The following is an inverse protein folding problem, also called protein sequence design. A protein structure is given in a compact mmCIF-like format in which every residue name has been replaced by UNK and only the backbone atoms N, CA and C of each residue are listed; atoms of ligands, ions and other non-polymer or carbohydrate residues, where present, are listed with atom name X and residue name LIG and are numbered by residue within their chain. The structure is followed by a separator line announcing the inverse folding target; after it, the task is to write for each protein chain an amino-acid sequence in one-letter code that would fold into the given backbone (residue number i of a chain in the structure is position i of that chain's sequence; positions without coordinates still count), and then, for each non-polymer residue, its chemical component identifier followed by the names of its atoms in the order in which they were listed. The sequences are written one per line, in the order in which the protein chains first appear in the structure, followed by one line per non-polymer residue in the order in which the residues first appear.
data_IF_209550850488
#
_entry.id   IF_209550850488
#
_cell.length_a   1.000
_cell.length_b   1.000
_cell.length_c   1.000
_cell.angle_alpha   90.00
_cell.angle_beta   90.00
_cell.angle_gamma   90.00
#
_symmetry.space_group_name_H-M   'P 1'
#
loop_
_entity.id
_entity.type
_entity.pdbx_description
1 polymer ?
#
# COMPACT_ATOMS: atom_id res chain seq x y z
N UNK A 1 58.54 -7.20 9.01
CA UNK A 1 57.27 -8.10 8.92
C UNK A 1 55.71 -7.65 8.69
N UNK A 2 55.44 -7.55 8.06
CA UNK A 2 53.71 -7.43 6.99
C UNK A 2 54.01 -7.73 5.57
N UNK A 3 54.22 -8.64 4.70
CA UNK A 3 54.37 -9.26 3.41
C UNK A 3 52.73 -8.63 2.49
N UNK A 4 53.16 -7.89 1.25
CA UNK A 4 52.40 -8.05 0.44
C UNK A 4 51.95 -8.89 -0.42
N UNK A 5 50.66 -9.39 -1.11
CA UNK A 5 50.42 -9.64 -2.00
C UNK A 5 50.57 -8.94 -2.74
N UNK A 6 50.38 -9.98 -4.40
CA UNK A 6 50.59 -9.32 -5.55
C UNK A 6 49.16 -9.53 -6.12
N UNK A 7 48.38 -9.27 -7.56
CA UNK A 7 47.20 -9.08 -7.95
C UNK A 7 47.64 -10.70 -8.98
N UNK A 8 46.12 -11.63 -8.89
CA UNK A 8 46.32 -12.84 -10.05
C UNK A 8 46.11 -12.29 -11.42
N UNK A 9 46.88 -12.21 -12.24
CA UNK A 9 46.18 -12.22 -13.30
C UNK A 9 45.91 -13.27 -14.11
N UNK A 10 44.25 -12.92 -14.73
CA UNK A 10 43.33 -13.67 -15.26
C UNK A 10 44.23 -14.04 -16.82
N UNK A 11 44.37 -14.98 -17.04
CA UNK A 11 44.60 -15.17 -18.78
C UNK A 11 43.19 -16.28 -19.49
N UNK A 12 43.08 -15.78 -20.59
CA UNK A 12 41.47 -16.97 -20.84
C UNK A 12 42.11 -18.17 -21.58
N UNK A 13 41.42 -18.65 -21.15
CA UNK A 13 41.81 -20.36 -21.39
C UNK A 13 40.58 -20.44 -22.91
N UNK A 14 41.48 -20.99 -23.64
CA UNK A 14 41.27 -21.21 -25.35
C UNK A 14 40.39 -22.68 -24.85
N UNK A 15 39.81 -23.35 -25.74
CA UNK A 15 38.72 -24.47 -25.82
C UNK A 15 38.92 -24.89 -26.94
N UNK A 16 39.32 -25.90 -27.49
CA UNK A 16 39.25 -26.34 -29.33
C UNK A 16 37.93 -26.50 -29.55
N UNK A 17 37.22 -26.23 -30.98
CA UNK A 17 36.05 -26.71 -31.54
C UNK A 17 35.32 -27.91 -31.68
N UNK A 18 34.20 -28.08 -31.26
CA UNK A 18 33.73 -29.22 -31.05
C UNK A 18 32.33 -28.70 -32.80
N UNK A 19 32.23 -29.97 -33.73
CA UNK A 19 30.89 -29.63 -34.72
C UNK A 19 29.83 -30.06 -34.79
N UNK A 20 29.02 -28.79 -35.49
CA UNK A 20 27.63 -28.69 -35.82
C UNK A 20 27.04 -30.32 -36.08
N UNK A 21 25.83 -30.80 -35.31
CA UNK A 21 25.08 -31.77 -35.95
C UNK A 21 23.43 -30.82 -36.35
N UNK A 22 23.15 -31.13 -37.56
CA UNK A 22 21.90 -31.02 -38.15
C UNK A 22 21.08 -31.18 -37.75
N UNK A 23 19.63 -30.28 -37.39
CA UNK A 23 18.43 -30.53 -37.17
C UNK A 23 17.46 -30.79 -38.03
N UNK A 24 16.42 -31.72 -37.73
CA UNK A 24 16.03 -32.58 -38.54
C UNK A 24 14.13 -32.00 -38.37
N UNK A 25 13.60 -31.70 -39.29
CA UNK A 25 12.04 -30.94 -39.46
C UNK A 25 11.32 -31.69 -38.48
N UNK A 26 10.67 -30.80 -38.09
CA UNK A 26 9.14 -32.13 -37.60
C UNK A 26 7.95 -31.78 -38.03
N UNK A 27 6.79 -32.88 -38.63
CA UNK A 27 6.04 -33.02 -39.81
C UNK A 27 4.48 -32.19 -39.34
N UNK A 28 4.15 -31.59 -40.09
CA UNK A 28 2.73 -30.90 -39.54
C UNK A 28 1.70 -32.15 -40.06
N UNK A 29 0.66 -31.98 -38.78
CA UNK A 29 -0.89 -32.82 -39.07
C UNK A 29 -1.41 -31.72 -38.56
N UNK A 30 -3.02 -31.81 -39.75
CA UNK A 30 -4.09 -31.16 -38.78
C UNK A 30 -5.39 -31.70 -38.49
N UNK A 31 -6.47 -31.74 -38.44
CA UNK A 31 -7.93 -32.00 -38.41
C UNK A 31 -7.81 -33.25 -36.96
N UNK A 32 -8.92 -33.21 -36.25
CA UNK A 32 -10.33 -32.74 -36.41
C UNK A 32 -11.07 -32.67 -35.10
N UNK A 33 -12.04 -32.49 -34.65
CA UNK A 33 -13.02 -32.25 -33.17
C UNK A 33 -13.69 -33.68 -32.33
N UNK A 34 -14.03 -33.49 -31.49
CA UNK A 34 -14.73 -34.56 -30.45
C UNK A 34 -13.83 -35.40 -29.95
N UNK A 35 -13.99 -34.96 -28.55
CA UNK A 35 -13.38 -35.70 -27.38
C UNK A 35 -13.76 -35.18 -26.16
N UNK A 36 -15.30 -34.95 -25.32
CA UNK A 36 -15.39 -34.83 -23.85
C UNK A 36 -14.38 -35.37 -22.78
N UNK A 37 -13.59 -34.27 -22.86
CA UNK A 37 -13.38 -34.42 -21.00
C UNK A 37 -14.10 -33.69 -20.19
N UNK A 38 -14.77 -34.70 -19.61
CA UNK A 38 -15.63 -34.39 -18.13
C UNK A 38 -14.64 -33.96 -17.08
N UNK A 39 -14.04 -32.53 -17.09
CA UNK A 39 -13.50 -32.61 -16.01
C UNK A 39 -14.61 -32.75 -14.78
N UNK A 40 -14.29 -33.37 -14.03
CA UNK A 40 -14.96 -33.39 -12.62
C UNK A 40 -14.80 -31.82 -12.39
N UNK A 41 -15.88 -31.25 -11.95
CA UNK A 41 -15.65 -29.58 -11.44
C UNK A 41 -15.91 -29.91 -9.96
N UNK A 42 -13.79 -30.40 -9.54
CA UNK A 42 -14.27 -30.22 -7.73
C UNK A 42 -14.97 -29.28 -7.45
N UNK A 43 -15.86 -29.06 -6.64
CA UNK A 43 -16.92 -28.27 -6.06
C UNK A 43 -16.01 -27.14 -5.64
N UNK A 44 -15.70 -25.50 -6.57
CA UNK A 44 -15.58 -24.23 -6.16
C UNK A 44 -16.36 -23.64 -4.94
N UNK A 45 -15.57 -24.91 -3.75
CA UNK A 45 -15.96 -23.80 -1.82
C UNK A 45 -16.03 -22.80 -2.47
N UNK A 46 -16.99 -21.81 -2.34
CA UNK A 46 -17.37 -20.89 -2.68
C UNK A 46 -16.70 -19.74 -1.06
N UNK A 47 -15.35 -19.32 -1.57
CA UNK A 47 -14.89 -18.72 -0.47
C UNK A 47 -15.28 -17.40 -1.11
N UNK A 48 -16.06 -17.34 0.39
CA UNK A 48 -16.73 -16.09 0.41
C UNK A 48 -16.09 -15.13 0.96
N UNK A 49 -16.17 -13.71 0.25
CA UNK A 49 -15.34 -12.82 -0.17
C UNK A 49 -15.16 -11.64 1.32
N UNK A 50 -14.26 -10.88 1.44
CA UNK A 50 -14.43 -10.73 2.75
C UNK A 50 -15.24 -9.42 2.81
N UNK A 51 -15.95 -9.16 3.87
CA UNK A 51 -17.42 -7.95 3.81
C UNK A 51 -16.79 -7.00 3.12
N UNK A 52 -15.25 -6.17 3.58
CA UNK A 52 -15.15 -4.83 2.99
C UNK A 52 -14.77 -4.99 1.81
N UNK A 53 -14.48 -5.94 1.19
CA UNK A 53 -13.91 -5.97 -0.40
C UNK A 53 -15.60 -5.68 -0.82
N UNK A 54 -16.47 -6.94 -0.72
CA UNK A 54 -17.63 -6.95 -1.02
C UNK A 54 -18.81 -5.57 -1.26
N UNK A 55 -18.62 -4.40 -0.19
CA UNK A 55 -18.79 -3.45 0.11
C UNK A 55 -18.01 -2.38 -0.69
N UNK A 56 -17.28 -2.17 -1.05
CA UNK A 56 -16.80 -1.55 -2.64
C UNK A 56 -17.03 -2.14 -3.46
N UNK A 57 -17.25 -3.24 -3.28
CA UNK A 57 -17.90 -3.53 -5.54
C UNK A 57 -19.34 -3.81 -5.15
N UNK A 58 -20.00 -2.91 -4.28
CA UNK A 58 -21.69 -2.24 -3.87
C UNK A 58 -22.71 -3.33 -3.71
N UNK A 59 -22.33 -4.62 -2.99
CA UNK A 59 -23.33 -5.58 -2.51
C UNK A 59 -24.61 -4.85 -1.86
N UNK A 60 -25.58 -4.58 -1.70
CA UNK A 60 -26.50 -4.33 -1.38
C UNK A 60 -26.89 -4.95 0.31
N UNK A 61 -26.60 -4.08 1.60
CA UNK A 61 -27.31 -4.21 2.73
C UNK A 61 -25.58 -4.49 3.99
N UNK A 62 -24.90 -3.99 3.42
CA UNK A 62 -22.85 -4.30 3.91
C UNK A 62 -22.36 -3.24 4.29
N UNK A 63 -22.64 -2.47 5.56
CA UNK A 63 -21.94 -1.53 6.36
C UNK A 63 -20.77 -2.51 6.81
N UNK A 64 -19.71 -1.99 6.69
CA UNK A 64 -18.55 -2.43 6.94
C UNK A 64 -18.23 -1.61 8.22
N UNK A 65 -17.85 -2.28 9.65
CA UNK A 65 -17.10 -1.90 11.03
C UNK A 65 -15.78 -1.79 10.83
N UNK A 66 -15.34 -0.35 10.73
CA UNK A 66 -13.86 0.05 10.09
C UNK A 66 -12.70 0.10 10.55
N UNK A 67 -11.87 0.56 10.32
CA UNK A 67 -10.53 -0.38 10.45
C UNK A 67 -10.18 -0.11 11.76
N UNK A 68 -9.33 -1.12 12.36
CA UNK A 68 -8.61 -0.50 13.84
C UNK A 68 -7.32 -0.18 13.60
N UNK A 69 -6.88 0.97 13.67
CA UNK A 69 -5.87 1.75 13.37
C UNK A 69 -4.70 1.42 14.51
N UNK A 70 -5.45 1.29 15.63
CA UNK A 70 -4.63 1.20 16.99
C UNK A 70 -3.84 -0.22 17.61
N UNK A 71 -2.60 -0.23 17.24
CA UNK A 71 -1.88 -1.45 18.06
C UNK A 71 -1.71 -1.16 19.37
N UNK A 72 -2.57 -2.23 19.84
CA UNK A 72 -2.49 -2.02 21.67
C UNK A 72 -1.25 -1.03 22.28
N UNK A 73 -1.72 0.18 23.17
CA UNK A 73 -0.84 1.00 23.00
C UNK A 73 0.54 0.49 23.97
N UNK A 74 0.52 -0.46 24.78
CA UNK A 74 0.70 -1.08 25.57
C UNK A 74 2.14 -2.14 25.42
N UNK A 75 1.73 -2.99 24.17
CA UNK A 75 2.61 -3.76 23.38
C UNK A 75 3.00 -3.18 21.92
N UNK A 76 2.86 -2.36 21.65
CA UNK A 76 3.14 -1.10 20.81
C UNK A 76 4.61 -0.15 21.16
N UNK A 77 4.25 0.21 22.49
CA UNK A 77 5.27 0.92 22.88
C UNK A 77 6.50 -0.31 23.45
N UNK A 78 5.83 -1.21 24.03
CA UNK A 78 7.47 -1.90 24.49
C UNK A 78 8.13 -2.41 23.21
N UNK A 79 7.39 -2.94 22.09
CA UNK A 79 8.15 -2.87 20.86
C UNK A 79 9.03 -1.94 20.18
N UNK A 80 8.67 -0.32 20.62
CA UNK A 80 9.44 0.55 20.37
C UNK A 80 10.57 0.89 21.41
N UNK A 81 10.44 0.24 22.77
CA UNK A 81 11.71 0.51 23.54
C UNK A 81 12.51 -0.52 23.05
N UNK A 82 11.98 -1.98 22.70
CA UNK A 82 12.98 -3.11 22.59
C UNK A 82 13.62 -2.46 20.68
N UNK A 83 13.00 -2.50 20.00
CA UNK A 83 12.93 -1.96 18.66
C UNK A 83 13.42 -0.36 18.78
N UNK A 84 13.88 0.82 19.10
CA UNK A 84 13.74 2.18 18.53
C UNK A 84 13.97 2.62 17.58
N UNK A 85 14.40 1.91 16.48
CA UNK A 85 14.55 2.20 14.92
C UNK A 85 13.05 2.33 14.73
N UNK A 86 12.38 3.06 14.19
CA UNK A 86 11.62 3.33 13.20
C UNK A 86 11.19 2.17 11.61
N UNK A 87 12.38 2.35 10.97
CA UNK A 87 12.51 1.57 10.05
C UNK A 87 12.72 0.04 10.30
N UNK A 88 13.70 0.14 11.59
CA UNK A 88 13.35 -1.79 12.06
C UNK A 88 12.01 -2.21 12.11
N UNK A 89 11.37 -1.82 12.83
CA UNK A 89 9.36 -1.78 13.09
C UNK A 89 8.93 -2.32 12.01
N UNK A 90 8.82 -1.45 10.71
CA UNK A 90 8.52 -1.24 9.41
C UNK A 90 9.59 -2.04 8.71
N UNK A 91 10.59 -2.39 8.74
CA UNK A 91 11.21 -3.44 6.98
C UNK A 91 11.52 -4.48 8.14
N UNK A 92 11.35 -4.97 9.24
CA UNK A 92 11.17 -6.74 9.50
C UNK A 92 10.54 -6.92 9.78
N UNK A 93 9.85 -8.34 8.84
CA UNK A 93 8.93 -9.20 8.21
C UNK A 93 8.65 -9.39 9.88
N UNK A 94 8.72 -9.80 10.67
CA UNK A 94 8.46 -10.36 11.77
C UNK A 94 7.66 -9.14 13.00
N UNK A 95 8.23 -8.26 12.91
CA UNK A 95 8.08 -6.79 13.68
C UNK A 95 6.45 -6.41 12.77
N UNK A 96 6.96 -6.50 11.34
CA UNK A 96 5.35 -5.94 10.57
C UNK A 96 4.23 -6.83 11.02
N UNK A 97 4.66 -7.82 10.53
CA UNK A 97 3.30 -8.87 10.93
C UNK A 97 2.84 -8.97 12.42
N UNK A 98 3.66 -9.00 13.52
CA UNK A 98 3.32 -8.80 14.70
C UNK A 98 2.82 -7.49 15.24
N UNK A 99 2.61 -6.36 14.29
CA UNK A 99 2.01 -4.64 14.67
C UNK A 99 0.88 -5.07 13.93
N UNK A 100 0.94 -5.54 12.49
CA UNK A 100 -0.47 -5.33 11.92
C UNK A 100 -1.55 -6.39 12.40
N UNK A 101 -1.55 -7.32 13.11
CA UNK A 101 -1.89 -8.28 13.48
C UNK A 101 -2.73 -7.83 15.36
N UNK A 102 -1.92 -6.94 15.72
CA UNK A 102 -2.41 -6.58 16.95
C UNK A 102 -3.81 -6.08 17.25
N UNK A 103 -4.44 -4.96 16.20
CA UNK A 103 -5.55 -4.64 16.09
C UNK A 103 -6.78 -5.90 16.29
N UNK A 104 -6.15 -6.18 14.78
CA UNK A 104 -7.11 -7.51 14.79
C UNK A 104 -7.34 -8.61 15.73
N UNK A 105 -6.22 -9.24 16.32
CA UNK A 105 -6.37 -9.99 17.27
C UNK A 105 -7.07 -9.61 18.52
N UNK A 106 -7.87 -8.05 18.72
CA UNK A 106 -7.62 -7.75 19.87
C UNK A 106 -9.62 -6.96 19.67
N UNK A 107 -9.81 -6.93 18.35
CA UNK A 107 -10.98 -6.05 18.02
C UNK A 107 -11.57 -7.00 16.59
N UNK A 108 -11.01 -7.92 16.07
CA UNK A 108 -11.87 -8.64 14.62
C UNK A 108 -12.15 -7.87 13.92
N UNK A 109 -11.57 -6.84 12.95
CA UNK A 109 -12.12 -5.48 12.37
C UNK A 109 -12.18 -6.05 11.17
N UNK A 110 -13.21 -5.93 10.24
CA UNK A 110 -13.36 -6.08 9.06
C UNK A 110 -12.27 -6.00 7.69
N UNK A 111 -11.07 -5.23 8.01
CA UNK A 111 -10.09 -5.35 7.48
C UNK A 111 -8.40 -4.83 8.32
N UNK A 112 -7.60 -5.43 7.81
CA UNK A 112 -5.93 -5.48 8.67
C UNK A 112 -5.36 -4.63 7.61
N UNK A 113 -4.56 -3.66 8.34
CA UNK A 113 -3.81 -3.00 7.34
C UNK A 113 -2.25 -3.05 7.70
N UNK A 114 -1.47 -3.24 6.94
CA UNK A 114 -0.06 -3.41 6.68
C UNK A 114 0.27 -2.44 7.82
N UNK A 115 1.66 -2.82 8.36
CA UNK A 115 2.51 -2.15 9.32
C UNK A 115 3.24 -1.21 8.21
N UNK A 116 3.77 0.06 7.53
CA UNK A 116 4.88 0.18 6.89
C UNK A 116 5.25 2.10 7.09
N UNK A 117 5.72 2.12 6.09
CA UNK A 117 5.89 3.95 5.93
C UNK A 117 5.51 3.90 4.63
N UNK A 118 5.15 5.14 4.16
CA UNK A 118 5.21 5.92 2.50
C UNK A 118 6.20 6.28 1.93
N UNK A 119 7.37 6.42 3.06
CA UNK A 119 8.68 7.21 2.80
C UNK A 119 9.38 5.77 2.61
N UNK A 120 9.22 4.75 2.64
CA UNK A 120 10.09 3.73 2.96
C UNK A 120 10.65 3.84 1.31
N UNK A 121 10.23 3.63 0.16
CA UNK A 121 11.19 3.87 -0.83
C UNK A 121 12.32 4.48 -1.02
N UNK A 122 12.60 6.12 -0.43
CA UNK A 122 12.92 6.98 -0.52
C UNK A 122 15.00 6.44 -0.28
N UNK A 123 15.19 6.04 0.56
CA UNK A 123 16.64 6.06 0.61
C UNK A 123 16.66 5.22 -0.44
N UNK A 124 16.60 4.28 -1.23
CA UNK A 124 17.15 3.36 -2.49
C UNK A 124 16.28 4.45 -3.65
N UNK A 125 16.18 5.43 -3.39
CA UNK A 125 15.69 6.22 -4.44
C UNK A 125 16.60 7.39 -4.71
N UNK A 126 17.99 7.23 -3.84
CA UNK A 126 18.61 8.08 -3.54
C UNK A 126 18.62 9.49 -2.99
N UNK A 127 16.97 9.37 -2.08
CA UNK A 127 16.48 10.16 -1.02
C UNK A 127 17.20 9.78 0.10
N UNK A 128 17.94 10.54 0.89
CA UNK A 128 17.88 9.17 2.58
C UNK A 128 17.23 10.56 3.54
N UNK A 129 16.76 10.07 4.02
CA UNK A 129 15.72 9.94 5.32
C UNK A 129 15.46 9.49 6.15
N UNK A 130 15.05 9.71 7.38
CA UNK A 130 14.85 9.21 8.74
C UNK A 130 13.72 10.02 9.47
N UNK A 131 13.06 8.84 10.99
CA UNK A 131 12.35 9.17 11.08
C UNK A 131 13.06 9.93 12.82
N UNK A 132 13.07 11.48 13.34
CA UNK A 132 13.69 11.65 13.87
C UNK A 132 12.76 12.42 15.36
N UNK A 133 12.95 11.23 16.70
CA UNK A 133 12.28 11.31 17.61
C UNK A 133 11.72 13.10 17.79
N UNK A 134 10.46 13.27 18.31
CA UNK A 134 10.10 14.62 18.23
C UNK A 134 9.80 15.76 17.11
N UNK A 135 10.24 15.53 15.98
CA UNK A 135 10.63 16.10 14.69
C UNK A 135 9.78 15.36 13.60
N UNK A 136 9.78 13.71 13.47
CA UNK A 136 8.80 13.27 12.73
C UNK A 136 10.27 12.47 11.42
N UNK A 137 9.20 12.76 10.57
CA UNK A 137 10.31 12.24 9.13
C UNK A 137 11.19 13.49 8.72
N UNK A 138 12.49 13.56 8.54
CA UNK A 138 13.40 14.63 7.99
C UNK A 138 14.13 13.73 6.55
N UNK A 139 13.66 14.84 5.38
CA UNK A 139 15.02 14.10 4.07
C UNK A 139 16.03 15.14 4.73
N UNK A 140 17.49 14.17 4.44
CA UNK A 140 18.51 15.26 5.08
C UNK A 140 18.69 15.82 3.68
N UNK A 141 18.66 15.68 2.37
CA UNK A 141 18.88 16.69 0.99
C UNK A 141 17.94 16.48 0.20
N UNK A 142 16.74 17.70 0.81
CA UNK A 142 15.84 17.83 0.11
C UNK A 142 15.78 18.22 -1.40
N UNK A 143 14.95 18.00 -2.20
CA UNK A 143 15.09 18.53 -3.81
C UNK A 143 14.79 19.72 -4.10
N UNK A 144 15.54 20.47 -4.50
CA UNK A 144 15.77 21.72 -4.74
C UNK A 144 15.77 22.05 -6.03
N UNK A 145 16.43 21.56 -6.97
CA UNK A 145 16.70 21.74 -8.14
C UNK A 145 16.71 20.80 -9.03
N UNK A 146 16.77 21.03 -10.52
CA UNK A 146 16.43 20.37 -11.17
C UNK A 146 17.52 19.27 -11.35
N UNK A 147 18.66 19.54 -11.09
CA UNK A 147 20.04 18.44 -10.97
C UNK A 147 19.21 17.23 -9.97
N UNK A 148 19.26 17.84 -8.85
CA UNK A 148 18.71 16.97 -7.95
C UNK A 148 17.72 15.83 -8.27
N UNK A 149 16.51 16.48 -9.13
CA UNK A 149 15.83 15.76 -9.44
C UNK A 149 16.17 14.58 -10.28
N UNK A 150 16.94 14.74 -11.13
CA UNK A 150 17.81 13.69 -12.10
C UNK A 150 18.64 13.05 -11.71
N UNK A 151 18.80 12.81 -9.87
CA UNK A 151 19.60 12.36 -9.50
C UNK A 151 18.79 11.33 -8.53
N UNK A 152 17.24 11.08 -8.98
CA UNK A 152 16.56 10.38 -8.30
C UNK A 152 16.32 8.59 -9.17
N UNK A 153 16.67 7.91 -8.56
CA UNK A 153 16.20 6.45 -8.76
C UNK A 153 14.99 5.87 -8.98
N UNK A 154 14.89 5.37 -10.40
CA UNK A 154 13.42 4.81 -10.60
C UNK A 154 13.29 3.33 -9.53
N UNK A 155 12.35 3.14 -9.19
CA UNK A 155 11.67 2.34 -7.72
C UNK A 155 11.52 1.02 -8.46
N UNK A 156 12.71 0.14 -8.18
CA UNK A 156 12.59 -0.98 -8.37
C UNK A 156 11.37 -2.17 -6.85
N UNK A 157 10.39 -2.28 -6.73
CA UNK A 157 9.78 -2.89 -5.92
C UNK A 157 10.35 -4.05 -5.18
N UNK A 158 10.67 -5.05 -6.21
CA UNK A 158 10.58 -6.94 -5.61
C UNK A 158 12.51 -6.81 -5.56
N UNK A 159 13.10 -5.71 -5.57
CA UNK A 159 14.77 -5.74 -5.25
C UNK A 159 14.67 -5.00 -4.06
N UNK A 160 13.87 -3.98 -4.09
CA UNK A 160 14.21 -3.17 -2.98
C UNK A 160 12.96 -3.37 -1.10
N UNK A 161 12.19 -3.64 -1.11
CA UNK A 161 11.17 -3.71 -0.68
C UNK A 161 10.16 -4.80 -0.68
N UNK A 162 11.32 -6.14 -1.11
CA UNK A 162 10.65 -7.69 -0.70
C UNK A 162 9.90 -8.07 0.17
N UNK A 163 10.48 -7.48 1.36
CA UNK A 163 9.82 -8.05 3.28
C UNK A 163 8.18 -7.37 2.83
N UNK A 164 7.59 -6.48 2.52
CA UNK A 164 6.43 -5.64 2.11
C UNK A 164 5.63 -7.08 1.34
N UNK A 165 6.01 -8.00 0.21
CA UNK A 165 5.45 -8.80 -0.46
C UNK A 165 5.38 -9.51 0.80
N UNK A 166 6.42 -10.45 1.73
CA UNK A 166 6.52 -11.32 2.70
C UNK A 166 5.44 -11.07 3.81
N UNK A 167 5.30 -10.03 3.97
CA UNK A 167 4.44 -9.62 5.25
C UNK A 167 3.33 -9.94 4.76
N UNK A 168 3.10 -9.71 3.67
CA UNK A 168 1.53 -9.25 3.17
C UNK A 168 1.03 -10.79 2.69
N UNK A 169 2.02 -11.59 2.50
CA UNK A 169 1.75 -12.94 2.19
C UNK A 169 1.45 -13.97 3.49
N UNK A 170 1.71 -13.43 4.67
CA UNK A 170 1.88 -13.84 5.71
C UNK A 170 1.10 -13.39 6.77
N UNK A 171 0.43 -12.60 6.47
CA UNK A 171 -0.84 -11.52 7.14
C UNK A 171 -2.45 -12.03 6.26
N UNK A 172 -2.17 -12.50 4.95
CA UNK A 172 -2.92 -13.12 4.12
C UNK A 172 -3.22 -14.58 5.00
N UNK A 173 -2.54 -15.34 5.13
CA UNK A 173 -2.52 -16.54 5.91
C UNK A 173 -2.66 -16.75 7.17
N UNK A 174 -2.75 -15.80 8.02
CA UNK A 174 -3.29 -15.35 9.28
C UNK A 174 -4.46 -15.38 9.18
N UNK A 175 -4.71 -14.32 8.51
CA UNK A 175 -6.14 -13.67 9.00
C UNK A 175 -7.02 -14.98 8.39
N UNK A 176 -6.68 -15.49 7.30
CA UNK A 176 -7.28 -16.43 6.63
C UNK A 176 -8.80 -16.17 6.03
N UNK A 177 -8.95 -14.75 5.11
CA UNK A 177 -9.98 -14.65 4.63
C UNK A 177 -11.38 -13.96 6.00
N UNK A 178 -10.71 -14.05 6.84
CA UNK A 178 -11.97 -13.38 7.92
C UNK A 178 -12.07 -11.91 7.80
N UNK A 179 -11.11 -11.12 7.56
CA UNK A 179 -10.77 -9.70 7.39
C UNK A 179 -9.62 -9.61 5.65
N UNK A 180 -10.38 -8.22 5.11
CA UNK A 180 -9.40 -7.62 3.89
C UNK A 180 -8.16 -7.33 4.73
N UNK A 181 -7.06 -7.90 3.63
CA UNK A 181 -5.62 -7.68 4.09
C UNK A 181 -5.65 -5.86 2.79
N UNK A 182 -5.41 -5.14 3.91
CA UNK A 182 -4.82 -3.64 3.36
C UNK A 182 -3.27 -3.76 2.81
N UNK A 183 -2.63 -2.43 1.66
CA UNK A 183 -1.73 -2.32 1.83
C UNK A 183 -1.89 -1.02 1.22
N UNK A 184 -0.61 -0.09 1.12
CA UNK A 184 -0.76 1.16 0.98
C UNK A 184 0.70 1.95 0.35
N UNK A 185 0.28 2.68 -0.37
CA UNK A 185 1.51 3.40 -0.97
C UNK A 185 1.31 5.18 -0.87
N UNK A 186 2.54 5.43 -1.16
CA UNK A 186 2.39 7.42 -1.08
C UNK A 186 2.09 7.48 -2.36
N UNK A 187 0.85 8.54 -2.74
CA UNK A 187 0.72 9.41 -3.70
C UNK A 187 1.87 10.00 -4.29
N UNK A 188 2.50 9.98 -5.40
CA UNK A 188 3.54 10.65 -5.87
C UNK A 188 3.66 12.34 -5.36
N UNK A 189 2.33 13.30 -5.58
CA UNK A 189 2.53 14.58 -5.04
C UNK A 189 2.72 14.56 -3.53
N UNK A 190 2.46 13.39 -2.48
CA UNK A 190 2.32 13.49 -1.50
C UNK A 190 4.34 13.54 -0.96
N UNK A 191 4.56 12.06 -1.58
CA UNK A 191 5.91 12.07 -1.86
C UNK A 191 6.99 12.67 -1.79
N UNK A 192 6.90 13.30 -2.82
CA UNK A 192 7.09 15.02 -3.73
C UNK A 192 7.55 15.88 -2.81
N UNK A 193 6.12 16.12 -2.13
CA UNK A 193 5.88 17.02 -1.05
C UNK A 193 6.84 17.11 0.31
N UNK A 194 7.02 15.62 0.78
CA UNK A 194 7.88 15.07 1.99
C UNK A 194 9.48 15.30 1.19
N UNK A 195 9.94 14.42 0.25
CA UNK A 195 11.46 15.23 -0.56
C UNK A 195 11.51 16.94 -0.91
N UNK A 196 10.56 17.42 -1.46
CA UNK A 196 10.74 18.93 -1.64
C UNK A 196 10.60 19.98 0.12
N UNK A 197 9.37 19.47 0.99
CA UNK A 197 9.33 20.33 1.62
C UNK A 197 10.77 19.75 3.15
N UNK A 198 11.06 19.00 2.81
CA UNK A 198 12.09 18.07 3.63
C UNK A 198 12.09 17.42 5.11
N UNK A 199 10.41 17.55 4.76
CA UNK A 199 9.58 16.85 6.30
C UNK A 199 8.17 17.38 6.15
N UNK A 200 7.69 17.07 7.31
CA UNK A 200 6.39 17.34 7.88
C UNK A 200 6.21 18.57 7.15
N UNK A 201 4.95 19.26 6.43
CA UNK A 201 4.90 20.98 6.49
C UNK A 201 3.66 21.12 6.92
N UNK A 202 3.35 22.45 7.56
CA UNK A 202 1.94 22.93 7.85
C UNK A 202 1.65 23.64 6.37
N UNK A 203 2.51 24.28 5.25
CA UNK A 203 1.52 25.28 4.50
C UNK A 203 2.05 24.83 3.14
N UNK A 204 3.43 23.81 3.44
CA UNK A 204 3.64 23.38 1.48
C UNK A 204 3.96 24.25 0.73
N UNK A 205 4.39 25.39 1.49
CA UNK A 205 4.71 26.38 0.25
C UNK A 205 5.98 26.24 -0.73
N UNK A 206 6.84 25.25 -0.62
CA UNK A 206 7.54 25.02 -1.47
C UNK A 206 7.13 24.14 -2.54
N UNK A 207 6.40 22.98 -1.97
CA UNK A 207 5.85 21.90 -2.83
C UNK A 207 4.89 23.03 -4.39
N UNK A 208 4.10 23.83 -3.46
CA UNK A 208 2.78 23.87 -3.90
C UNK A 208 2.93 25.37 -5.18
N UNK A 209 5.17 25.52 -4.98
CA UNK A 209 5.10 26.37 -6.48
C UNK A 209 6.02 25.42 -7.24
N UNK A 210 5.76 24.41 -7.26
CA UNK A 210 6.49 23.01 -7.85
C UNK A 210 4.94 22.44 -8.67
N UNK A 211 4.06 22.52 -8.55
CA UNK A 211 2.97 21.48 -8.64
C UNK A 211 1.90 21.66 -9.61
N UNK A 212 1.37 20.49 -10.57
CA UNK A 212 0.16 20.53 -10.57
C UNK A 212 -0.03 18.54 -11.61
N UNK A 213 -0.22 17.97 -11.48
CA UNK A 213 -1.36 16.60 -11.67
C UNK A 213 -0.76 15.42 -12.55
N UNK A 214 -0.95 14.35 -11.57
CA UNK A 214 0.10 13.11 -12.53
C UNK A 214 -0.98 11.79 -11.93
N UNK A 215 -2.20 11.26 -13.26
CA UNK A 215 -3.45 10.37 -12.67
C UNK A 215 -2.68 8.91 -13.19
N UNK A 216 -1.46 8.44 -14.16
CA UNK A 216 -1.03 7.63 -14.48
C UNK A 216 -0.31 6.50 -13.90
N UNK A 217 -0.55 6.63 -11.91
CA UNK A 217 -0.27 5.53 -11.13
C UNK A 217 -1.64 4.97 -11.13
N UNK A 218 -2.64 5.31 -11.17
CA UNK A 218 -3.91 4.32 -10.72
C UNK A 218 -4.11 3.82 -12.06
N UNK A 219 -3.93 4.48 -13.30
CA UNK A 219 -3.81 3.91 -14.55
C UNK A 219 -3.38 2.57 -14.67
N UNK A 220 -1.82 2.49 -13.98
CA UNK A 220 -1.04 1.47 -14.24
C UNK A 220 -1.46 0.48 -13.32
N UNK A 221 -1.75 0.76 -12.13
CA UNK A 221 -2.58 -0.36 -10.89
C UNK A 221 -3.69 -1.13 -11.53
N UNK A 222 -4.58 -0.57 -12.01
CA UNK A 222 -5.61 -0.90 -12.95
C UNK A 222 -5.59 -1.92 -14.19
N UNK A 223 -4.49 -1.11 -14.85
CA UNK A 223 -4.04 -2.30 -15.99
C UNK A 223 -3.34 -3.96 -15.82
N UNK A 224 -2.72 -3.68 -14.77
CA UNK A 224 -1.79 -4.82 -14.11
C UNK A 224 -2.75 -5.33 -13.25
N UNK A 225 -3.53 -4.92 -12.16
CA UNK A 225 -4.79 -5.61 -11.73
C UNK A 225 -5.92 -5.21 -11.63
N UNK A 226 -6.57 -5.22 -12.45
CA UNK A 226 -7.65 -4.89 -12.62
C UNK A 226 -9.25 -4.74 -11.20
N UNK A 227 -8.91 -5.97 -10.84
CA UNK A 227 -10.34 -6.58 -9.83
C UNK A 227 -9.23 -5.79 -8.39
N UNK A 228 -8.30 -5.32 -8.56
CA UNK A 228 -7.60 -4.78 -7.19
C UNK A 228 -8.45 -3.82 -6.90
N UNK A 229 -9.23 -2.97 -5.57
CA UNK A 229 -9.71 -2.17 -5.22
C UNK A 229 -8.51 -1.20 -4.46
N UNK A 230 -9.03 0.22 -4.93
CA UNK A 230 -7.78 1.24 -4.60
C UNK A 230 -8.58 2.29 -3.74
N UNK A 231 -8.43 2.56 -2.66
CA UNK A 231 -8.74 3.27 -2.21
C UNK A 231 -7.77 4.86 -1.98
N UNK A 232 -8.67 6.10 -2.01
CA UNK A 232 -8.10 7.46 -1.79
C UNK A 232 -8.25 7.80 -0.89
N UNK A 233 -6.59 8.25 0.31
CA UNK A 233 -7.27 9.16 1.10
C UNK A 233 -6.92 10.22 0.98
N UNK A 234 -7.83 11.39 1.00
CA UNK A 234 -6.93 12.76 0.82
C UNK A 234 -7.28 13.61 2.35
N UNK A 235 -6.98 13.77 3.52
CA UNK A 235 -7.32 14.59 3.94
C UNK A 235 -7.58 16.24 3.95
N UNK A 236 -8.64 16.98 4.52
CA UNK A 236 -8.76 18.13 3.86
C UNK A 236 -8.97 18.44 2.54
N UNK A 237 -9.64 17.45 2.20
CA UNK A 237 -9.68 17.79 0.35
C UNK A 237 -11.07 18.11 0.14
N UNK A 238 -11.81 18.56 1.12
CA UNK A 238 -13.06 19.12 0.81
C UNK A 238 -13.70 19.74 0.10
N UNK A 239 -12.67 21.05 -0.68
CA UNK A 239 -12.59 21.40 -1.70
C UNK A 239 -12.63 20.81 -3.25
N UNK A 240 -12.14 19.50 -3.23
CA UNK A 240 -11.67 18.73 -4.23
C UNK A 240 -12.41 17.12 -4.45
N UNK A 241 -13.60 17.53 -3.88
CA UNK A 241 -14.44 15.71 -3.61
C UNK A 241 -14.64 15.88 -5.21
N UNK A 242 -15.64 16.05 -5.89
CA UNK A 242 -16.04 16.13 -6.80
C UNK A 242 -14.66 15.85 -8.30
N UNK A 243 -13.36 16.00 -7.81
CA UNK A 243 -12.37 15.92 -8.20
C UNK A 243 -11.52 13.88 -7.86
N UNK A 244 -11.83 13.91 -6.71
CA UNK A 244 -11.30 12.78 -6.34
C UNK A 244 -11.69 11.47 -7.62
N UNK A 245 -13.28 11.08 -7.68
CA UNK A 245 -13.27 9.81 -8.53
C UNK A 245 -12.99 10.11 -9.51
N UNK A 246 -12.62 10.79 -10.20
CA UNK A 246 -11.86 11.26 -11.76
C UNK A 246 -10.48 10.58 -11.64
N UNK A 247 -9.72 9.62 -10.75
CA UNK A 247 -8.56 9.74 -10.66
C UNK A 247 -8.81 8.08 -11.20
N UNK A 248 -10.29 7.79 -11.46
CA UNK A 248 -10.52 6.55 -11.27
C UNK A 248 -10.38 4.94 -10.31
N UNK A 249 -10.14 5.59 -9.21
CA UNK A 249 -9.90 4.93 -7.60
C UNK A 249 -11.65 4.72 -7.25
N UNK A 250 -11.40 3.46 -6.42
CA UNK A 250 -13.04 2.77 -6.03
C UNK A 250 -13.70 3.49 -4.88
N UNK A 251 -12.77 3.68 -4.08
CA UNK A 251 -13.08 3.90 -2.73
C UNK A 251 -12.65 5.63 -2.69
N UNK A 252 -13.31 6.68 -1.58
CA UNK A 252 -12.84 7.81 -1.52
C UNK A 252 -13.10 7.85 0.06
N UNK A 253 -11.84 7.91 0.81
CA UNK A 253 -11.76 8.18 2.05
C UNK A 253 -11.79 9.99 2.60
N UNK A 254 -12.80 10.20 3.16
CA UNK A 254 -13.64 11.04 3.60
C UNK A 254 -13.30 11.86 5.54
N UNK A 255 -12.53 12.99 5.38
CA UNK A 255 -11.71 13.26 6.74
C UNK A 255 -13.29 14.47 7.06
N UNK A 256 -12.72 15.48 7.30
CA UNK A 256 -13.40 16.58 7.89
C UNK A 256 -14.96 16.78 7.32
N UNK A 257 -15.07 16.11 6.35
CA UNK A 257 -16.11 16.76 5.90
C UNK A 257 -17.57 15.52 5.85
N UNK A 258 -18.80 16.59 6.35
CA UNK A 258 -19.41 15.23 6.78
C UNK A 258 -20.05 14.58 6.04
N UNK A 259 -20.50 13.44 6.77
CA UNK A 259 -21.10 12.07 5.44
C UNK A 259 -22.04 12.20 4.69
N UNK A 260 -22.58 12.92 4.82
CA UNK A 260 -24.10 13.27 3.88
C UNK A 260 -23.61 13.99 3.23
N UNK A 261 -22.88 15.05 3.28
CA UNK A 261 -22.52 15.62 2.27
C UNK A 261 -21.61 15.28 1.59
N UNK A 262 -20.66 14.73 2.22
CA UNK A 262 -19.62 14.07 1.24
C UNK A 262 -19.96 13.12 0.13
N UNK A 263 -21.45 12.22 0.64
CA UNK A 263 -21.65 11.62 -0.55
C UNK A 263 -22.84 11.85 -1.40
N UNK A 264 -23.44 12.97 -0.92
CA UNK A 264 -24.29 13.98 -2.18
C UNK A 264 -22.66 14.40 -2.96
N UNK A 265 -22.03 15.40 -2.61
CA UNK A 265 -20.77 15.51 -3.49
C UNK A 265 -19.92 14.57 -4.54
N UNK A 266 -19.81 13.33 -4.23
CA UNK A 266 -19.36 12.35 -4.70
C UNK A 266 -20.63 11.43 -5.94
N UNK A 267 -21.60 11.75 -5.62
CA UNK A 267 -22.91 11.18 -5.94
C UNK A 267 -22.94 9.62 -5.92
N UNK A 268 -23.31 8.76 -6.16
CA UNK A 268 -23.24 7.00 -6.12
C UNK A 268 -22.72 5.98 -6.34
N UNK A 269 -21.78 6.56 -7.53
CA UNK A 269 -21.20 5.46 -8.13
C UNK A 269 -19.81 5.16 -7.50
N UNK A 270 -19.43 5.62 -6.33
CA UNK A 270 -17.93 5.39 -5.60
C UNK A 270 -18.35 5.27 -4.50
N UNK A 271 -17.91 4.01 -3.71
CA UNK A 271 -17.98 3.44 -2.28
C UNK A 271 -17.04 4.89 -1.64
N UNK A 272 -17.34 4.97 -0.56
CA UNK A 272 -16.88 5.64 0.50
C UNK A 272 -16.81 5.40 2.29
N UNK A 273 -15.47 5.63 2.23
CA UNK A 273 -14.78 5.66 3.86
C UNK A 273 -14.99 6.36 4.49
N UNK A 274 -15.18 6.23 5.95
CA UNK A 274 -14.75 6.98 6.85
C UNK A 274 -16.39 7.31 7.99
N UNK A 275 -16.14 8.64 8.35
CA UNK A 275 -15.46 9.67 8.80
C UNK A 275 -15.62 9.96 10.52
N UNK A 276 -15.82 8.59 11.44
CA UNK A 276 -15.99 9.65 12.60
C UNK A 276 -14.78 9.86 12.79
N UNK A 277 -15.03 11.12 13.47
CA UNK A 277 -13.65 12.12 14.51
C UNK A 277 -13.06 11.18 15.52
N UNK A 278 -11.74 11.11 15.04
CA UNK A 278 -10.83 10.33 16.39
C UNK A 278 -11.56 11.05 17.94
N UNK A 279 -11.60 12.15 18.05
CA UNK A 279 -11.90 12.59 19.22
C UNK A 279 -13.23 12.21 19.78
N UNK A 280 -14.33 11.77 18.72
CA UNK A 280 -15.63 10.96 19.62
C UNK A 280 -15.07 9.87 20.43
N UNK A 281 -14.18 9.27 20.57
CA UNK A 281 -13.91 8.18 21.04
C UNK A 281 -13.32 8.49 22.71
N UNK A 282 -13.19 9.81 23.29
CA UNK A 282 -12.75 10.62 24.35
C UNK A 282 -14.47 10.66 25.14
N UNK A 283 -15.46 10.30 24.44
CA UNK A 283 -16.71 10.72 24.78
C UNK A 283 -17.08 9.07 25.92
N UNK A 284 -18.99 9.23 25.76
CA UNK A 284 -19.18 8.28 26.85
C UNK A 284 -19.63 7.28 25.73
N UNK A 285 -19.75 5.88 26.10
CA UNK A 285 -20.29 5.02 25.26
C UNK A 285 -21.19 5.22 24.36
N UNK A 286 -22.46 6.23 24.94
CA UNK A 286 -23.48 6.39 24.52
C UNK A 286 -23.13 7.76 23.34
N UNK A 287 -22.29 8.44 23.42
CA UNK A 287 -21.90 9.45 22.61
C UNK A 287 -21.36 8.59 21.35
N UNK A 288 -20.34 7.80 21.78
CA UNK A 288 -19.43 7.24 20.49
C UNK A 288 -20.83 6.10 19.84
N UNK A 289 -21.83 5.62 20.32
CA UNK A 289 -22.56 5.05 19.54
C UNK A 289 -23.76 5.67 18.49
N UNK A 290 -23.80 7.00 19.45
CA UNK A 290 -24.53 7.49 18.34
C UNK A 290 -24.60 8.25 17.54
N UNK A 291 -22.40 8.89 17.61
CA UNK A 291 -22.03 9.25 16.34
C UNK A 291 -21.65 8.22 15.59
N UNK A 292 -21.68 6.85 15.48
CA UNK A 292 -21.53 5.73 14.84
C UNK A 292 -23.04 5.58 13.87
N UNK A 293 -23.69 5.75 14.54
CA UNK A 293 -25.45 5.47 14.18
C UNK A 293 -25.64 6.26 13.27
N UNK A 294 -25.00 8.08 13.49
CA UNK A 294 -25.58 9.31 12.88
C UNK A 294 -25.23 8.88 11.59
N UNK A 295 -23.57 8.55 11.62
CA UNK A 295 -22.49 8.19 10.64
C UNK A 295 -23.21 7.40 9.48
N UNK A 296 -23.56 5.78 10.06
CA UNK A 296 -24.04 5.06 9.30
C UNK A 296 -25.37 5.81 8.44
N UNK A 297 -26.16 6.06 9.29
CA UNK A 297 -27.31 6.51 8.63
C UNK A 297 -27.69 7.84 7.69
N UNK A 298 -26.29 8.61 7.42
CA UNK A 298 -26.03 9.87 6.91
C UNK A 298 -26.05 9.43 5.27
N UNK A 299 -26.11 8.40 4.81
CA UNK A 299 -26.10 7.77 3.49
C UNK A 299 -27.12 7.94 2.73
#
# INVERSE_FOLDING_TARGET
MATACPPLSLQPAYLPGRSARARRPLPAVRCSAVGEVMAETAAVGTVEEPLLVSAIEGEEGRETAGLAYEAGRESYQLLCERHPSFCERSELVDLVVEISLQPWKVFTPDGAILFSDILTPLPRMNIPFDIVKGKGSVIFDPLRTAAAVNEVREFVPEEWVPYVGQALNILREEINNEATVLSFVGAPFTLASYCVEGGSSKNFSKIKKMALSEPEIVDSVKETHPELPLILYASGSGGLLERLPLTGVDVVSLGTVDMAEGRKRLGSNIAVQGNVDPGVLFGSKEFISNRIFHTAESW
#
